data_IF_195656281241
#
_entry.id   IF_195656281241
#
_cell.length_a   1.000
_cell.length_b   1.000
_cell.length_c   1.000
_cell.angle_alpha   90.00
_cell.angle_beta   90.00
_cell.angle_gamma   90.00
#
_symmetry.space_group_name_H-M   'P 1'
#
loop_
_entity.id
_entity.type
_entity.pdbx_description
1 polymer ?
#
# COMPACT_ATOMS: atom_id res chain seq x y z
N UNK A 1 2.46 -3.92 1.49
CA UNK A 1 2.03 -5.54 1.28
C UNK A 1 2.43 -6.96 1.58
N UNK A 2 1.44 -7.70 2.02
CA UNK A 2 1.66 -8.48 3.23
C UNK A 2 2.20 -10.05 1.78
N UNK A 3 3.34 -10.64 2.00
CA UNK A 3 3.50 -12.11 1.34
C UNK A 3 3.70 -13.39 1.79
N UNK A 4 3.22 -14.51 1.67
CA UNK A 4 3.09 -15.81 1.83
C UNK A 4 3.93 -16.46 3.07
N UNK A 5 5.19 -15.84 3.36
CA UNK A 5 6.61 -16.43 4.05
C UNK A 5 6.59 -15.37 5.63
N UNK A 6 5.76 -13.95 5.23
CA UNK A 6 5.78 -13.02 6.24
C UNK A 6 4.70 -13.52 7.07
N UNK A 7 3.29 -13.49 6.38
CA UNK A 7 1.97 -14.10 7.07
C UNK A 7 2.50 -15.47 8.10
N UNK A 8 3.66 -16.08 7.16
CA UNK A 8 3.83 -17.71 8.22
C UNK A 8 4.65 -16.67 9.35
N UNK A 9 5.26 -16.14 9.28
CA UNK A 9 6.18 -16.13 10.60
C UNK A 9 5.48 -14.63 11.32
N UNK A 10 4.18 -14.38 11.16
CA UNK A 10 3.02 -13.56 11.74
C UNK A 10 2.10 -14.63 12.48
N UNK A 11 2.16 -15.88 12.01
CA UNK A 11 1.38 -16.82 12.86
C UNK A 11 2.19 -17.61 13.80
N UNK A 12 3.39 -17.69 13.20
CA UNK A 12 4.17 -18.15 14.19
C UNK A 12 4.61 -17.74 15.72
N UNK A 13 5.08 -16.55 15.51
CA UNK A 13 5.32 -15.22 16.66
C UNK A 13 4.08 -15.56 17.09
N UNK A 14 2.90 -15.48 17.10
CA UNK A 14 1.73 -15.45 17.53
C UNK A 14 1.08 -16.81 18.63
N UNK A 15 1.50 -18.00 17.55
CA UNK A 15 1.63 -19.45 18.37
C UNK A 15 2.29 -19.07 19.74
N UNK A 16 4.06 -18.75 19.01
CA UNK A 16 4.74 -18.52 20.30
C UNK A 16 4.05 -17.93 21.58
N UNK A 17 3.74 -16.83 21.37
CA UNK A 17 3.92 -15.36 22.16
C UNK A 17 2.36 -16.20 23.14
N UNK A 18 1.56 -16.46 22.53
CA UNK A 18 0.07 -16.64 23.10
C UNK A 18 0.32 -18.46 23.95
N UNK A 19 1.04 -19.28 23.40
CA UNK A 19 1.50 -20.62 24.22
C UNK A 19 0.18 -21.86 23.43
N UNK A 20 -0.28 -21.10 22.57
CA UNK A 20 -1.80 -22.03 21.90
C UNK A 20 -1.08 -21.83 19.98
N UNK A 21 -1.14 -23.08 20.04
CA UNK A 21 -1.01 -23.72 18.70
C UNK A 21 -2.11 -23.67 17.40
N UNK A 22 -3.06 -22.81 17.22
CA UNK A 22 -3.97 -22.35 16.62
C UNK A 22 -3.39 -21.55 16.48
N UNK A 23 -4.15 -21.84 14.22
CA UNK A 23 -3.44 -20.51 13.76
C UNK A 23 -4.06 -19.07 14.04
N UNK A 24 -2.68 -18.52 14.04
CA UNK A 24 -2.52 -16.96 14.76
C UNK A 24 -2.58 -17.47 15.70
N UNK A 25 -2.15 -18.33 17.06
CA UNK A 25 -2.40 -18.00 18.27
C UNK A 25 -3.45 -18.14 19.13
N UNK A 26 -4.58 -18.59 18.01
CA UNK A 26 -6.14 -18.09 18.66
C UNK A 26 -6.51 -16.59 18.50
N UNK A 27 -6.08 -16.12 17.57
CA UNK A 27 -5.89 -14.26 17.80
C UNK A 27 -7.11 -14.27 16.31
N UNK A 28 -8.23 -13.88 16.69
CA UNK A 28 -9.20 -13.03 15.68
C UNK A 28 -8.21 -12.21 14.84
N UNK A 29 -7.60 -12.77 13.12
CA UNK A 29 -7.23 -12.04 12.28
C UNK A 29 -8.18 -11.48 11.14
N UNK A 30 -8.52 -10.34 10.96
CA UNK A 30 -8.91 -9.52 10.21
C UNK A 30 -8.05 -8.68 9.09
N UNK A 31 -8.02 -9.29 7.84
CA UNK A 31 -7.56 -9.02 6.49
C UNK A 31 -7.86 -7.83 5.81
N UNK A 32 -7.64 -6.31 5.87
CA UNK A 32 -7.77 -5.62 4.72
C UNK A 32 -6.96 -4.95 4.06
N UNK A 33 -7.05 -4.43 2.99
CA UNK A 33 -6.48 -4.31 1.57
C UNK A 33 -7.11 -4.33 0.21
N UNK A 34 -6.62 -4.35 -0.75
CA UNK A 34 -6.84 -4.03 -2.09
C UNK A 34 -5.41 -5.00 -2.81
N UNK A 35 -6.37 -5.74 -3.64
CA UNK A 35 -5.19 -7.47 -4.55
C UNK A 35 -4.92 -6.04 -5.81
N UNK A 36 -5.44 -5.03 -6.25
CA UNK A 36 -5.17 -3.93 -7.65
C UNK A 36 -3.44 -3.35 -6.94
N UNK A 37 -3.23 -3.35 -5.72
CA UNK A 37 -2.16 -2.98 -5.51
C UNK A 37 -0.89 -3.39 -5.73
N UNK A 38 0.76 -3.25 -5.83
CA UNK A 38 1.59 -3.52 -6.21
C UNK A 38 1.57 -4.60 -5.41
N UNK A 39 2.62 -5.69 -5.45
CA UNK A 39 2.60 -7.14 -4.93
C UNK A 39 4.12 -6.61 -4.14
N UNK A 40 4.03 -7.79 -2.85
CA UNK A 40 5.01 -7.99 -1.97
C UNK A 40 6.32 -8.16 -2.79
N UNK A 41 7.32 -7.10 -1.95
CA UNK A 41 8.68 -7.07 -2.84
C UNK A 41 9.59 -8.23 -2.35
N UNK A 42 10.33 -8.98 -3.51
CA UNK A 42 10.92 -9.97 -2.68
C UNK A 42 10.14 -11.40 -2.20
N UNK A 43 9.36 -10.84 -2.07
CA UNK A 43 7.81 -12.64 -1.28
C UNK A 43 6.69 -12.73 -2.57
N UNK A 44 6.07 -14.24 -2.42
CA UNK A 44 5.51 -14.37 -3.04
C UNK A 44 3.75 -14.03 -2.59
N UNK A 45 2.79 -13.04 -3.27
CA UNK A 45 1.62 -12.45 -2.85
C UNK A 45 0.77 -14.05 -2.62
N UNK A 46 -0.02 -13.60 -1.44
CA UNK A 46 -1.13 -14.44 -0.99
C UNK A 46 -2.30 -14.95 -1.76
N UNK A 47 -2.16 -14.19 -2.96
CA UNK A 47 -2.76 -14.42 -4.06
C UNK A 47 -2.70 -14.72 -5.09
N UNK A 48 -0.97 -15.28 -5.73
CA UNK A 48 -0.18 -15.98 -6.51
C UNK A 48 -0.60 -17.23 -6.52
N UNK A 49 -0.52 -17.94 -7.30
CA UNK A 49 -0.23 -19.71 -7.79
C UNK A 49 1.08 -19.96 -7.24
N UNK A 50 0.99 -20.85 -6.58
CA UNK A 50 2.43 -21.59 -5.60
C UNK A 50 2.36 -23.00 -6.20
N UNK A 51 3.59 -23.36 -6.88
CA UNK A 51 3.60 -24.86 -7.59
C UNK A 51 3.60 -25.88 -5.78
N UNK A 52 2.91 -26.69 -6.06
CA UNK A 52 3.29 -27.42 -4.35
C UNK A 52 3.83 -29.12 -4.95
N UNK A 53 4.76 -28.73 -5.96
CA UNK A 53 5.41 -30.30 -6.43
C UNK A 53 6.71 -29.97 -5.39
N UNK A 54 7.02 -31.70 -5.19
CA UNK A 54 8.24 -32.07 -4.75
C UNK A 54 9.17 -31.38 -4.95
N UNK A 55 9.49 -30.54 -5.53
CA UNK A 55 10.63 -30.10 -5.88
C UNK A 55 10.74 -28.60 -5.06
N UNK A 56 9.28 -27.68 -5.34
CA UNK A 56 9.32 -26.66 -4.62
C UNK A 56 8.91 -26.93 -3.22
N UNK A 57 8.44 -28.11 -2.69
CA UNK A 57 8.30 -28.04 -1.24
C UNK A 57 10.07 -29.14 -0.86
N UNK A 58 10.80 -29.26 -1.11
CA UNK A 58 12.27 -29.61 -0.83
C UNK A 58 12.67 -28.75 -0.47
N UNK A 59 12.54 -27.46 -0.27
CA UNK A 59 13.32 -26.03 0.35
C UNK A 59 12.63 -25.65 1.54
N UNK A 60 13.51 -24.98 2.78
CA UNK A 60 12.93 -24.46 4.12
C UNK A 60 12.12 -23.00 3.41
N UNK A 61 12.72 -22.56 2.54
CA UNK A 61 11.71 -21.25 1.69
C UNK A 61 10.75 -21.80 1.13
N UNK A 62 10.73 -22.91 0.40
CA UNK A 62 9.50 -23.24 -0.36
C UNK A 62 8.01 -23.68 0.59
N UNK A 63 8.46 -24.52 1.57
CA UNK A 63 7.71 -25.06 2.58
C UNK A 63 7.05 -23.75 3.03
N UNK A 64 8.03 -22.61 3.65
CA UNK A 64 7.12 -21.33 4.28
C UNK A 64 6.64 -20.39 3.09
N UNK A 65 6.58 -20.61 1.84
CA UNK A 65 5.99 -20.02 1.08
C UNK A 65 4.31 -20.95 1.13
N UNK A 66 4.52 -22.14 0.72
CA UNK A 66 3.38 -22.93 1.23
C UNK A 66 2.47 -22.71 1.88
N UNK A 67 3.19 -22.94 3.68
CA UNK A 67 2.51 -22.47 5.27
C UNK A 67 1.86 -21.64 4.73
N UNK A 68 2.47 -20.34 3.97
CA UNK A 68 2.18 -19.03 3.88
C UNK A 68 0.48 -19.42 3.39
N UNK A 69 0.41 -19.66 2.19
CA UNK A 69 -0.14 -19.88 0.91
C UNK A 69 -1.38 -20.67 2.00
N UNK A 70 -1.17 -21.82 2.75
CA UNK A 70 -2.30 -22.56 3.41
C UNK A 70 -2.77 -21.59 4.67
N UNK A 71 -2.12 -21.03 4.80
CA UNK A 71 -2.49 -19.71 6.25
C UNK A 71 -3.83 -19.12 5.29
N UNK A 72 -3.31 -18.58 4.10
CA UNK A 72 -4.08 -17.70 3.78
C UNK A 72 -5.39 -18.40 3.14
N UNK A 73 -5.54 -19.23 2.54
CA UNK A 73 -6.24 -20.48 2.43
C UNK A 73 -7.27 -20.76 3.40
N UNK A 74 -7.12 -20.42 4.49
CA UNK A 74 -8.22 -20.77 5.71
C UNK A 74 -8.97 -19.50 6.47
N UNK A 75 -8.76 -18.89 5.38
CA UNK A 75 -9.91 -17.37 5.52
C UNK A 75 -11.35 -17.81 4.75
N UNK A 76 -12.32 -17.95 5.67
CA UNK A 76 -13.38 -18.19 5.16
C UNK A 76 -14.34 -17.37 4.86
N UNK A 77 -14.47 -16.07 5.22
CA UNK A 77 -15.02 -14.83 5.11
C UNK A 77 -14.27 -13.64 4.42
N UNK A 78 -15.16 -13.32 3.39
CA UNK A 78 -14.54 -12.37 2.48
C UNK A 78 -15.47 -11.21 2.62
N UNK A 79 -15.57 -10.33 2.70
CA UNK A 79 -16.10 -8.49 2.58
C UNK A 79 -16.24 -7.62 1.65
N UNK A 80 -16.87 -7.33 0.59
CA UNK A 80 -15.83 -6.89 -0.74
C UNK A 80 -17.02 -5.49 -0.40
N UNK A 81 -15.88 -4.13 0.02
CA UNK A 81 -16.70 -3.25 -0.06
C UNK A 81 -16.79 -2.44 -1.08
N UNK A 82 -17.48 -2.01 -2.00
CA UNK A 82 -18.57 -1.37 -2.92
C UNK A 82 -18.37 0.24 -2.89
N UNK A 83 -18.38 0.97 -2.24
CA UNK A 83 -18.76 2.43 -2.13
C UNK A 83 -17.61 3.21 -2.10
N UNK A 84 -17.17 3.75 -3.02
CA UNK A 84 -15.76 4.80 -2.95
C UNK A 84 -16.39 5.89 -1.60
N UNK A 85 -15.91 5.62 -0.63
CA UNK A 85 -16.21 7.37 0.19
C UNK A 85 -15.09 8.53 0.25
N UNK A 86 -13.87 8.21 -0.80
CA UNK A 86 -13.27 9.30 -1.20
C UNK A 86 -13.75 10.33 -1.79
N UNK A 87 -15.25 10.41 -2.21
CA UNK A 87 -15.56 11.59 -2.43
C UNK A 87 -17.25 11.88 -2.28
N UNK A 88 -16.88 12.01 -1.03
CA UNK A 88 -18.25 12.02 -0.40
C UNK A 88 -18.62 13.69 -0.17
N UNK A 89 -20.19 13.62 -0.80
CA UNK A 89 -21.11 15.28 -0.83
C UNK A 89 -20.84 15.83 1.11
N UNK A 90 -20.20 16.83 0.38
CA UNK A 90 -20.55 18.18 1.62
C UNK A 90 -21.72 18.79 1.28
N UNK A 91 -22.27 19.27 2.45
CA UNK A 91 -23.34 20.16 2.84
C UNK A 91 -22.51 21.33 2.65
N UNK A 92 -23.01 21.89 1.04
CA UNK A 92 -22.71 23.72 1.82
C UNK A 92 -23.51 24.19 2.61
N UNK A 93 -22.50 24.93 3.27
CA UNK A 93 -23.17 26.33 4.38
C UNK A 93 -23.82 27.23 4.35
N UNK A 94 -24.03 27.85 2.87
CA UNK A 94 -24.64 28.49 2.71
C UNK A 94 -26.09 28.52 2.08
N UNK A 95 -26.02 27.52 0.70
CA UNK A 95 -27.15 27.05 0.25
C UNK A 95 -27.76 25.99 0.72
N UNK A 96 -26.88 25.17 1.31
CA UNK A 96 -27.93 23.57 2.33
C UNK A 96 -27.62 22.52 1.23
N UNK A 97 -27.51 22.79 -0.07
CA UNK A 97 -27.32 21.44 -0.98
C UNK A 97 -26.25 20.44 -0.65
N UNK A 98 -26.24 19.64 -0.82
CA UNK A 98 -24.91 18.77 -0.83
C UNK A 98 -24.26 18.89 -2.65
N UNK A 99 -23.11 19.22 -2.04
CA UNK A 99 -22.15 19.67 -2.87
C UNK A 99 -20.72 18.55 -2.97
N UNK A 100 -20.20 18.29 -4.26
CA UNK A 100 -19.05 16.71 -3.97
C UNK A 100 -17.68 18.03 -3.44
N UNK A 101 -17.32 17.69 -3.00
CA UNK A 101 -15.66 18.16 -2.27
C UNK A 101 -14.72 18.46 -3.78
N UNK A 102 -14.61 19.55 -4.30
CA UNK A 102 -13.91 20.00 -5.59
C UNK A 102 -12.90 19.67 -5.73
N UNK A 103 -12.07 19.34 -4.90
CA UNK A 103 -10.42 18.75 -4.91
C UNK A 103 -10.53 17.38 -4.67
N UNK A 104 -11.40 16.68 -4.35
CA UNK A 104 -11.98 15.04 -4.14
C UNK A 104 -12.15 15.13 -5.96
N UNK A 105 -13.00 15.57 -6.41
CA UNK A 105 -13.55 15.46 -7.62
C UNK A 105 -12.50 15.95 -8.87
N UNK A 106 -11.49 16.83 -8.68
CA UNK A 106 -10.28 16.76 -9.62
C UNK A 106 -9.58 16.34 -9.60
N UNK A 107 -8.83 15.32 -7.96
CA UNK A 107 -8.58 13.95 -7.87
C UNK A 107 -8.86 13.15 -8.46
N UNK A 108 -9.76 12.36 -8.19
CA UNK A 108 -10.86 11.70 -9.59
C UNK A 108 -10.03 11.73 -10.42
N UNK A 109 -10.56 12.95 -11.07
CA UNK A 109 -10.49 12.91 -12.42
C UNK A 109 -8.71 13.10 -13.01
N UNK A 110 -7.97 13.60 -12.48
CA UNK A 110 -6.68 13.14 -12.40
C UNK A 110 -6.34 11.71 -12.08
N UNK A 111 -6.81 11.05 -11.55
CA UNK A 111 -6.21 9.69 -11.53
C UNK A 111 -6.86 8.72 -12.51
N UNK A 112 -8.00 9.25 -13.01
CA UNK A 112 -8.91 8.89 -14.31
C UNK A 112 -8.28 8.48 -15.29
N UNK A 113 -7.36 10.29 -15.51
CA UNK A 113 -6.58 10.57 -16.82
C UNK A 113 -5.07 9.65 -16.52
N UNK A 114 -4.62 9.65 -15.40
CA UNK A 114 -3.25 8.97 -15.05
C UNK A 114 -3.84 7.21 -15.31
N UNK A 115 -4.67 6.92 -15.18
CA UNK A 115 -4.95 5.36 -15.58
C UNK A 115 -4.69 5.35 -17.17
N UNK A 116 -5.42 6.28 -17.59
CA UNK A 116 -5.31 6.11 -19.15
C UNK A 116 -4.05 6.40 -19.69
N UNK A 117 -3.00 7.24 -18.85
CA UNK A 117 -1.75 7.39 -19.34
C UNK A 117 -1.75 8.99 -20.49
N UNK A 118 -3.11 9.75 -20.08
CA UNK A 118 -3.59 11.14 -19.83
C UNK A 118 -2.44 12.15 -19.03
N UNK A 119 -2.71 13.09 -19.47
CA UNK A 119 -2.07 14.65 -18.38
C UNK A 119 -1.93 15.80 -19.26
N UNK A 120 -2.84 16.87 -18.34
CA UNK A 120 -2.84 17.96 -19.04
C UNK A 120 -2.16 19.13 -18.27
N UNK A 121 -1.60 20.07 -18.56
CA UNK A 121 -0.72 20.81 -17.96
C UNK A 121 -1.06 21.46 -16.76
N UNK A 122 -2.33 21.32 -16.36
CA UNK A 122 -3.08 21.35 -14.84
C UNK A 122 -2.88 20.32 -13.96
N UNK A 123 -2.64 19.82 -14.91
CA UNK A 123 -2.16 17.95 -13.80
C UNK A 123 -0.58 18.18 -13.34
N UNK A 124 0.11 19.54 -13.50
CA UNK A 124 1.51 19.63 -13.39
C UNK A 124 1.66 20.52 -12.05
N UNK A 125 0.55 21.33 -11.62
CA UNK A 125 0.63 22.54 -10.55
C UNK A 125 0.22 22.02 -9.53
N UNK A 126 1.59 22.23 -8.86
CA UNK A 126 1.11 21.47 -6.76
C UNK A 126 1.21 20.54 -7.25
N UNK A 127 1.02 19.15 -7.51
CA UNK A 127 0.75 17.89 -7.82
C UNK A 127 1.86 17.14 -7.02
N UNK A 128 1.77 16.05 -6.06
CA UNK A 128 3.14 15.40 -5.57
C UNK A 128 3.54 14.77 -7.46
N UNK A 129 4.33 14.40 -7.50
CA UNK A 129 5.17 13.98 -8.23
C UNK A 129 5.79 12.37 -7.94
N UNK A 130 5.24 11.06 -8.51
CA UNK A 130 5.20 9.99 -8.21
C UNK A 130 6.36 9.35 -8.91
N UNK A 131 7.17 8.84 -8.93
CA UNK A 131 8.49 8.19 -9.83
C UNK A 131 9.00 6.88 -9.54
N UNK A 132 9.24 5.69 -10.37
CA UNK A 132 9.32 4.87 -10.03
C UNK A 132 10.16 4.12 -9.15
N UNK A 133 11.70 5.44 -9.01
CA UNK A 133 12.89 4.97 -8.31
C UNK A 133 13.17 5.67 -6.78
N UNK A 134 13.62 5.25 -6.31
CA UNK A 134 14.43 6.56 -4.55
C UNK A 134 14.86 7.10 -5.13
N UNK A 135 16.19 6.91 -6.02
CA UNK A 135 17.13 7.50 -6.37
C UNK A 135 16.30 9.14 -7.18
N UNK A 136 15.64 8.59 -8.00
CA UNK A 136 15.00 9.78 -8.80
C UNK A 136 14.11 10.90 -7.99
N UNK A 137 13.57 10.09 -7.15
CA UNK A 137 12.46 11.04 -5.98
C UNK A 137 13.43 11.49 -5.08
N UNK A 138 14.29 11.08 -4.64
CA UNK A 138 15.53 11.73 -3.61
C UNK A 138 16.09 12.98 -4.57
N UNK A 139 16.55 12.96 -5.44
CA UNK A 139 16.81 13.92 -6.73
C UNK A 139 16.08 15.24 -6.86
N UNK A 140 14.51 14.92 -6.95
CA UNK A 140 13.74 15.70 -6.99
C UNK A 140 13.00 16.55 -5.93
N UNK A 141 13.25 15.58 -5.04
CA UNK A 141 13.03 16.12 -3.69
C UNK A 141 13.74 16.99 -3.14
N UNK A 142 15.31 16.88 -3.07
CA UNK A 142 16.51 17.56 -2.67
C UNK A 142 16.52 19.13 -4.16
N UNK A 143 15.76 19.06 -5.04
CA UNK A 143 16.01 19.90 -6.09
C UNK A 143 14.82 20.83 -5.34
N UNK A 144 13.36 20.46 -5.18
CA UNK A 144 12.56 20.96 -4.73
C UNK A 144 12.91 21.55 -3.27
N UNK A 145 13.20 21.13 -2.66
CA UNK A 145 13.45 21.40 -0.68
C UNK A 145 14.75 22.66 -1.33
N UNK A 146 15.80 22.76 -2.15
CA UNK A 146 16.66 24.08 -2.53
C UNK A 146 15.89 25.26 -2.84
N UNK A 147 15.45 24.60 -3.81
CA UNK A 147 14.45 25.95 -4.92
C UNK A 147 13.44 26.53 -3.59
N UNK A 148 12.70 25.71 -3.09
CA UNK A 148 11.53 25.89 -1.91
C UNK A 148 12.77 27.29 -0.51
N UNK A 149 13.70 26.64 -0.41
CA UNK A 149 14.40 27.22 0.59
C UNK A 149 14.80 28.41 -0.08
N UNK A 150 15.41 28.77 -0.89
CA UNK A 150 15.62 29.67 -1.79
C UNK A 150 15.34 31.13 -1.66
N UNK A 151 13.55 30.30 -2.87
CA UNK A 151 12.66 31.24 -2.45
C UNK A 151 12.14 31.81 -1.36
N UNK A 152 11.84 31.43 -0.13
CA UNK A 152 11.50 31.98 1.22
C UNK A 152 12.95 32.21 2.08
N UNK A 153 13.96 32.88 1.64
CA UNK A 153 15.11 33.38 2.04
C UNK A 153 15.53 32.61 3.05
N UNK A 154 15.64 30.92 3.46
CA UNK A 154 15.97 30.47 4.38
C UNK A 154 17.30 29.84 4.54
N UNK A 155 18.20 29.12 4.95
CA UNK A 155 19.02 28.31 4.91
C UNK A 155 18.18 27.00 4.91
N UNK A 156 18.80 25.69 3.95
CA UNK A 156 18.37 24.85 4.17
C UNK A 156 19.48 23.57 4.60
N UNK A 157 19.28 23.26 6.00
CA UNK A 157 20.01 22.24 6.69
C UNK A 157 19.73 20.83 6.12
N UNK A 158 20.92 19.98 6.34
CA UNK A 158 20.11 18.16 6.25
C UNK A 158 20.75 17.38 7.79
N UNK A 159 20.29 16.83 8.42
CA UNK A 159 20.89 16.04 9.40
C UNK A 159 20.58 14.80 9.07
N UNK A 160 21.49 13.67 9.13
CA UNK A 160 21.47 12.12 8.89
C UNK A 160 21.72 11.64 10.06
N UNK A 161 21.20 11.14 10.52
CA UNK A 161 20.97 9.74 11.50
C UNK A 161 23.00 8.82 11.02
N UNK A 162 23.35 8.43 11.98
CA UNK A 162 23.96 7.48 11.90
C UNK A 162 23.79 6.15 12.86
N UNK A 163 23.36 5.26 12.05
CA UNK A 163 22.62 3.83 12.84
C UNK A 163 24.02 3.19 13.82
#
# INVERSE_FOLDING_TARGET
MVGCQLLLQISQALIEAKGNTALFGGVNVIFAGDFAQLPPVGMKSLYANIRTDVESASSKKGQQKILGKLLWLSVKTVVILKKVERIRKRKNNFTGELEHDADAVRFLDLLGRLRQGKCTDDDFDHVPIIVSSNELKDALNERAAQVYAAKAGVELNWYHAKD
#
